data_IF_401253078529
#
_entry.id   IF_401253078529
#
_cell.length_a   1.000
_cell.length_b   1.000
_cell.length_c   1.000
_cell.angle_alpha   90.00
_cell.angle_beta   90.00
_cell.angle_gamma   90.00
#
_symmetry.space_group_name_H-M   'P 1'
#
loop_
_entity.id
_entity.type
_entity.pdbx_description
1 polymer ?
#
# COMPACT_ATOMS: atom_id res chain seq x y z
N UNK A 1 5.05 18.96 -2.79
CA UNK A 1 4.75 18.45 -1.10
C UNK A 1 5.04 17.63 -0.93
N UNK A 2 5.93 17.34 0.47
CA UNK A 2 6.23 15.32 0.77
C UNK A 2 4.98 15.45 1.34
N UNK A 3 4.41 14.13 1.03
CA UNK A 3 3.07 13.66 1.89
C UNK A 3 3.40 12.42 3.42
N UNK A 4 3.23 13.59 4.24
CA UNK A 4 3.14 12.66 5.32
C UNK A 4 2.35 11.03 5.58
N UNK A 5 3.04 10.38 6.10
CA UNK A 5 2.37 9.65 6.46
C UNK A 5 1.86 9.47 7.73
N UNK A 6 1.20 8.91 8.58
CA UNK A 6 0.24 8.10 10.21
C UNK A 6 2.21 6.94 10.07
N UNK A 7 2.37 7.30 11.53
CA UNK A 7 3.07 6.64 12.03
C UNK A 7 2.47 5.07 11.84
N UNK A 8 2.31 4.59 11.90
CA UNK A 8 1.51 3.09 11.58
C UNK A 8 1.81 3.02 10.03
N UNK A 9 1.99 3.58 9.12
CA UNK A 9 1.83 3.43 7.68
C UNK A 9 3.20 3.81 7.44
N UNK A 10 4.43 4.47 7.92
CA UNK A 10 5.78 4.35 8.15
C UNK A 10 6.09 3.90 8.33
N UNK A 11 5.61 2.87 9.85
CA UNK A 11 6.66 1.72 10.12
C UNK A 11 6.60 0.54 9.87
N UNK A 12 4.98 0.65 8.78
CA UNK A 12 4.94 -0.76 7.76
C UNK A 12 5.70 -0.33 6.90
N UNK A 13 5.94 0.84 6.35
CA UNK A 13 6.83 0.67 4.75
C UNK A 13 8.35 0.28 5.15
N UNK A 14 8.48 1.08 6.33
CA UNK A 14 10.28 0.57 6.80
C UNK A 14 10.63 -0.58 7.13
N UNK A 15 9.25 -1.53 7.64
CA UNK A 15 9.69 -2.63 7.97
C UNK A 15 9.65 -3.23 6.48
N UNK A 16 8.43 -3.03 5.37
CA UNK A 16 8.71 -3.86 4.24
C UNK A 16 10.08 -3.50 3.29
N UNK A 17 10.52 -2.23 3.09
CA UNK A 17 11.93 -1.93 2.82
C UNK A 17 12.91 -2.53 3.31
N UNK A 18 12.90 -2.92 4.70
CA UNK A 18 14.11 -3.65 5.22
C UNK A 18 14.10 -5.02 4.46
N UNK A 19 13.02 -5.81 4.51
CA UNK A 19 12.49 -7.10 4.01
C UNK A 19 12.61 -7.27 2.79
N UNK A 20 12.37 -6.26 1.78
CA UNK A 20 12.51 -6.21 0.00
C UNK A 20 13.92 -6.66 -0.43
N UNK A 21 14.73 -6.19 0.62
CA UNK A 21 16.66 -6.73 0.37
C UNK A 21 16.87 -7.75 0.00
N UNK A 22 15.78 -8.71 0.72
CA UNK A 22 16.03 -10.57 0.52
C UNK A 22 15.35 -10.71 -0.92
N UNK A 23 15.39 -10.07 -1.98
CA UNK A 23 14.10 -10.27 -3.07
C UNK A 23 14.95 -9.80 -4.35
N UNK A 24 15.26 -10.39 -5.53
CA UNK A 24 16.20 -10.50 -6.59
C UNK A 24 15.16 -9.63 -7.79
N UNK A 25 15.03 -8.49 -8.35
CA UNK A 25 14.39 -7.98 -9.23
C UNK A 25 15.05 -7.81 -10.94
N UNK A 26 14.25 -8.79 -11.46
CA UNK A 26 15.27 -8.72 -12.62
C UNK A 26 14.03 -8.61 -13.78
N UNK A 27 14.53 -7.21 -14.46
CA UNK A 27 13.75 -6.42 -15.25
C UNK A 27 13.38 -7.08 -16.81
N UNK A 28 12.65 -7.10 -17.34
CA UNK A 28 11.93 -7.31 -18.27
C UNK A 28 12.09 -7.44 -19.70
N UNK A 29 12.97 -6.10 -19.78
CA UNK A 29 13.03 -5.34 -21.31
C UNK A 29 12.12 -4.72 -21.70
N UNK A 30 11.26 -4.38 -20.66
CA UNK A 30 10.23 -3.11 -21.54
C UNK A 30 10.20 -1.77 -21.28
N UNK A 31 10.10 -1.50 -22.57
CA UNK A 31 10.66 0.34 -22.79
C UNK A 31 10.83 1.42 -22.07
N UNK A 32 10.27 1.34 -21.16
CA UNK A 32 9.84 2.16 -19.98
C UNK A 32 10.70 2.08 -18.12
N UNK A 33 11.12 0.89 -18.33
CA UNK A 33 11.91 -0.03 -17.16
C UNK A 33 11.09 0.15 -16.06
N UNK A 34 9.80 -0.58 -16.02
CA UNK A 34 8.56 -0.50 -15.49
C UNK A 34 8.27 -2.06 -15.02
N UNK A 35 8.96 -2.86 -15.65
CA UNK A 35 8.26 -4.08 -15.65
C UNK A 35 8.87 -5.38 -15.08
N UNK A 36 8.92 -6.14 -13.90
CA UNK A 36 10.40 -6.81 -13.31
C UNK A 36 9.13 -8.38 -12.84
N UNK A 37 9.94 -9.53 -12.75
CA UNK A 37 10.41 -10.46 -12.37
C UNK A 37 10.82 -10.29 -11.32
N UNK A 38 10.50 -10.41 -10.27
CA UNK A 38 10.79 -10.08 -8.65
C UNK A 38 10.82 -11.98 -8.08
N UNK A 39 12.69 -12.59 -7.98
CA UNK A 39 12.78 -13.86 -7.45
C UNK A 39 13.12 -13.76 -6.15
N UNK A 40 12.50 -14.84 -5.79
CA UNK A 40 12.83 -15.55 -3.94
C UNK A 40 12.05 -16.35 -3.56
N UNK A 41 12.00 -16.87 -1.93
CA UNK A 41 11.42 -17.79 -1.79
C UNK A 41 10.46 -17.29 -1.10
N UNK A 42 8.75 -17.74 -1.44
CA UNK A 42 8.70 -19.18 -1.99
C UNK A 42 8.47 -19.47 -3.42
N UNK A 43 8.13 -18.21 -4.19
CA UNK A 43 8.21 -18.27 -5.65
C UNK A 43 8.44 -17.22 -6.13
N UNK A 44 8.52 -16.32 -7.41
CA UNK A 44 8.54 -15.29 -8.03
C UNK A 44 7.57 -14.54 -8.16
N UNK A 45 7.41 -13.40 -8.41
CA UNK A 45 6.43 -12.43 -8.40
C UNK A 45 6.41 -11.50 -9.49
N UNK A 46 5.26 -11.38 -10.34
CA UNK A 46 5.41 -9.91 -11.39
C UNK A 46 4.61 -8.81 -10.71
N UNK A 47 5.41 -7.88 -10.72
CA UNK A 47 5.95 -6.20 -10.45
C UNK A 47 5.44 -5.58 -11.93
N UNK A 48 4.44 -4.49 -11.94
CA UNK A 48 4.25 -3.17 -13.24
C UNK A 48 4.12 -1.72 -12.12
N UNK A 49 5.64 -1.34 -12.23
CA UNK A 49 5.34 -0.31 -11.14
C UNK A 49 4.25 0.97 -12.20
N UNK A 50 4.62 1.14 -12.98
CA UNK A 50 3.40 2.02 -13.66
C UNK A 50 2.08 1.76 -13.51
N UNK A 51 1.87 0.61 -13.51
CA UNK A 51 0.53 0.28 -12.58
C UNK A 51 0.05 -0.23 -11.52
N UNK A 52 1.52 0.03 -10.84
CA UNK A 52 1.17 -0.14 -9.35
C UNK A 52 0.57 -1.57 -8.92
N UNK A 53 1.08 -2.59 -9.73
CA UNK A 53 0.61 -3.62 -9.28
C UNK A 53 1.59 -4.63 -8.89
N UNK A 54 1.26 -5.75 -8.43
CA UNK A 54 2.12 -7.29 -8.07
C UNK A 54 1.27 -7.96 -7.70
N UNK A 55 1.66 -9.27 -8.52
CA UNK A 55 0.99 -10.20 -8.63
C UNK A 55 0.72 -10.96 -7.04
N UNK A 56 1.25 -10.78 -6.52
CA UNK A 56 0.97 -10.79 -4.41
C UNK A 56 -0.27 -10.22 -3.96
N UNK A 57 -0.69 -9.43 -5.11
CA UNK A 57 -1.94 -8.58 -4.58
C UNK A 57 -2.17 -7.42 -3.19
N UNK A 58 -1.12 -7.64 -2.50
CA UNK A 58 -0.93 -6.70 -1.09
C UNK A 58 -1.01 -5.21 -1.95
N UNK A 59 -0.53 -4.96 -3.02
CA UNK A 59 -0.55 -3.11 -2.81
C UNK A 59 -1.75 -2.81 -3.48
N UNK A 60 -2.38 -3.68 -4.59
CA UNK A 60 -3.84 -2.92 -5.00
C UNK A 60 -4.97 -3.15 -3.78
N UNK A 61 -4.42 -4.00 -3.08
CA UNK A 61 -5.18 -4.38 -1.67
C UNK A 61 -5.27 -3.28 -0.88
N UNK A 62 -4.10 -2.79 -0.38
CA UNK A 62 -3.38 -1.91 0.75
C UNK A 62 -3.23 -0.65 0.53
N UNK A 63 -2.65 -0.34 -1.13
CA UNK A 63 -2.63 1.06 -1.34
C UNK A 63 -0.94 0.76 -0.95
N UNK A 64 -0.41 0.17 -0.34
CA UNK A 64 1.11 0.21 -0.09
C UNK A 64 2.18 -0.66 -1.14
N UNK A 65 3.15 -0.08 -1.48
CA UNK A 65 4.32 -1.17 -2.20
C UNK A 65 4.04 -2.23 -1.47
N UNK A 66 4.38 -3.75 -1.53
CA UNK A 66 4.44 -4.92 -0.89
C UNK A 66 6.20 -5.22 -0.78
N UNK A 67 6.47 -6.16 -0.62
CA UNK A 67 8.03 -6.58 -0.02
C UNK A 67 8.67 -6.37 -1.74
N UNK A 68 8.18 -6.80 -3.15
CA UNK A 68 8.50 -7.46 -4.62
C UNK A 68 8.59 -5.51 -4.68
N UNK A 69 7.17 -5.07 -4.63
CA UNK A 69 7.29 -3.91 -5.41
C UNK A 69 8.74 -2.88 -4.94
N UNK A 70 9.03 -2.87 -3.12
CA UNK A 70 9.88 -2.16 -2.73
C UNK A 70 11.33 -2.64 -3.15
N UNK A 71 11.59 -3.81 -3.54
CA UNK A 71 13.03 -4.66 -4.34
C UNK A 71 12.30 -3.88 -5.72
N UNK A 72 12.24 -3.68 -6.78
CA UNK A 72 11.76 -3.27 -7.88
C UNK A 72 11.77 -1.78 -7.69
N UNK A 73 11.65 -0.92 -6.98
CA UNK A 73 12.05 0.46 -6.59
C UNK A 73 13.15 0.86 -6.36
N UNK A 74 13.75 0.25 -5.55
CA UNK A 74 15.19 -0.21 -5.10
C UNK A 74 15.55 -0.02 -6.49
N UNK A 75 15.92 -1.31 -7.73
CA UNK A 75 16.13 -1.41 -8.88
C UNK A 75 16.33 -0.04 -9.72
N UNK A 76 15.36 0.37 -9.46
CA UNK A 76 15.17 2.08 -10.43
C UNK A 76 15.47 3.11 -9.32
N UNK A 77 16.13 2.83 -8.26
CA UNK A 77 16.25 4.46 -7.70
C UNK A 77 14.90 5.03 -7.29
N UNK A 78 13.64 4.34 -7.19
CA UNK A 78 12.46 5.35 -6.75
C UNK A 78 12.30 5.08 -5.43
N UNK A 79 11.65 6.27 -4.71
CA UNK A 79 11.08 6.09 -2.79
C UNK A 79 9.68 5.05 -3.20
N UNK A 80 9.84 4.51 -1.85
CA UNK A 80 8.33 3.48 -2.17
C UNK A 80 7.37 4.36 -1.51
N UNK A 81 7.84 5.63 -0.80
CA UNK A 81 6.82 6.90 -0.47
C UNK A 81 6.13 7.23 -1.59
N UNK A 82 6.36 7.36 -2.40
CA UNK A 82 6.08 7.91 -3.44
C UNK A 82 4.95 7.24 -4.52
N UNK A 83 5.03 6.20 -3.69
CA UNK A 83 4.86 4.79 -4.48
C UNK A 83 3.05 4.66 -3.85
N UNK A 84 2.71 4.99 -2.66
CA UNK A 84 1.91 5.10 -1.71
C UNK A 84 0.50 5.64 -2.33
N UNK A 85 -0.80 5.18 -2.10
CA UNK A 85 -1.68 5.46 -2.33
C UNK A 85 -2.11 6.85 -1.84
N UNK A 86 -2.69 7.96 -1.98
CA UNK A 86 -3.41 9.40 -1.58
C UNK A 86 -3.82 9.10 -0.42
N UNK A 87 -4.86 7.82 0.27
CA UNK A 87 -5.22 7.51 0.80
C UNK A 87 -4.58 6.75 2.52
N UNK A 88 -3.33 6.99 1.73
CA UNK A 88 -2.50 6.59 3.32
C UNK A 88 -2.13 7.63 4.52
N UNK A 89 -2.19 8.61 3.55
CA UNK A 89 -1.38 9.85 3.89
C UNK A 89 -1.92 10.51 4.96
N UNK A 90 -1.46 11.15 6.18
CA UNK A 90 -1.92 12.08 7.09
C UNK A 90 -2.95 13.22 7.05
N UNK A 91 -3.06 13.52 5.94
CA UNK A 91 -3.78 14.56 5.35
C UNK A 91 -5.22 13.66 4.85
N UNK A 92 -5.32 12.56 4.14
CA UNK A 92 -6.55 11.77 4.08
C UNK A 92 -7.28 11.32 5.44
N UNK A 93 -6.32 10.63 6.36
CA UNK A 93 -6.37 10.03 7.61
C UNK A 93 -7.65 11.69 8.42
N UNK A 94 -7.07 12.97 8.32
CA UNK A 94 -7.34 14.12 9.60
C UNK A 94 -8.84 14.40 8.45
N UNK A 95 -9.08 14.17 7.14
CA UNK A 95 -10.10 14.56 6.24
C UNK A 95 -11.12 13.43 6.83
N UNK A 96 -10.57 12.28 6.75
CA UNK A 96 -11.35 11.03 7.17
C UNK A 96 -12.20 11.16 8.40
N UNK A 97 -11.49 11.98 9.56
CA UNK A 97 -12.35 12.39 11.04
C UNK A 97 -12.06 13.80 11.06
N UNK A 98 -12.23 14.39 10.06
CA UNK A 98 -12.64 15.68 10.47
C UNK A 98 -13.87 15.90 11.17
N UNK A 99 -14.77 15.19 10.99
CA UNK A 99 -16.29 15.31 11.58
C UNK A 99 -16.67 14.31 12.77
N UNK A 100 -17.38 14.82 13.64
CA UNK A 100 -17.52 14.35 14.65
C UNK A 100 -18.58 12.99 14.57
N UNK A 101 -18.59 11.70 15.29
CA UNK A 101 -19.65 10.87 15.36
C UNK A 101 -20.61 11.12 16.48
N UNK A 102 -21.97 11.42 15.23
CA UNK A 102 -22.70 11.94 16.73
C UNK A 102 -23.57 10.65 17.63
N UNK A 103 -23.56 11.23 18.82
CA UNK A 103 -24.47 10.01 19.86
C UNK A 103 -25.30 9.24 19.60
N UNK A 104 -25.19 8.15 19.20
CA UNK A 104 -26.24 7.40 19.31
C UNK A 104 -27.28 7.11 20.27
N UNK A 105 -28.61 6.72 20.18
CA UNK A 105 -29.40 6.69 21.13
C UNK A 105 -29.16 4.88 21.41
N UNK A 106 -29.51 4.89 23.22
CA UNK A 106 -29.16 3.79 23.33
C UNK A 106 -30.11 2.17 22.61
N UNK A 107 -29.50 1.50 22.44
CA UNK A 107 -30.05 0.53 21.60
C UNK A 107 -31.62 -0.17 21.31
N UNK A 108 -31.64 -0.04 22.51
CA UNK A 108 -33.86 0.07 23.01
C UNK A 108 -34.94 0.88 22.53
N UNK A 109 -33.79 2.32 22.00
CA UNK A 109 -34.22 3.09 21.43
C UNK A 109 -34.02 3.15 19.77
N UNK A 110 -33.80 2.37 18.99
CA UNK A 110 -33.82 1.98 17.84
C UNK A 110 -34.46 1.53 17.16
N UNK A 111 -35.15 2.08 16.29
CA UNK A 111 -35.91 1.47 14.91
C UNK A 111 -35.83 -0.18 14.92
N UNK A 112 -36.69 -1.15 15.16
CA UNK A 112 -37.03 -2.10 15.12
C UNK A 112 -36.75 -2.70 13.46
N UNK A 113 -36.16 -3.29 12.82
CA UNK A 113 -36.05 -4.22 11.34
C UNK A 113 -37.38 -4.64 11.66
N UNK A 114 -38.00 -4.64 10.29
CA UNK A 114 -39.45 -5.32 9.81
C UNK A 114 -38.78 -6.83 9.87
N UNK A 115 -37.62 -7.39 9.07
CA UNK A 115 -37.36 -8.54 9.28
C UNK A 115 -36.90 -9.26 10.35
N UNK A 116 -37.31 -8.96 11.15
CA UNK A 116 -37.11 -10.22 12.72
C UNK A 116 -38.38 -9.99 12.88
#
# INVERSE_FOLDING_TARGET
>A
MLAYFPPVIQSRLDKIRKESKNWMPIWTGDEDYEKFEVHGHPTNMVVDLGKRICTCQFWILTGIPCIHACAALTRVNKRPKDFCHQLCTMEAYNKTYAHHINPLPGQSLWEKSMYT
#
